data_IF_473668487434
#
_entry.id   IF_473668487434
#
_cell.length_a   1.000
_cell.length_b   1.000
_cell.length_c   1.000
_cell.angle_alpha   90.00
_cell.angle_beta   90.00
_cell.angle_gamma   90.00
#
_symmetry.space_group_name_H-M   'P 1'
#
loop_
_entity.id
_entity.type
_entity.pdbx_description
1 polymer ?
#
# COMPACT_ATOMS: atom_id res chain seq x y z
N UNK A 1 -10.82 17.47 -23.68
CA UNK A 1 -11.95 17.94 -22.70
C UNK A 1 -11.80 19.09 -22.16
N UNK A 2 -13.08 19.72 -22.33
CA UNK A 2 -12.94 21.52 -21.31
C UNK A 2 -12.95 21.48 -20.04
N UNK A 3 -11.80 23.07 -19.32
CA UNK A 3 -11.46 22.87 -18.40
C UNK A 3 -12.65 22.46 -17.14
N UNK A 4 -13.99 21.98 -17.26
CA UNK A 4 -15.04 21.44 -15.91
C UNK A 4 -14.76 19.76 -16.24
N UNK A 5 -15.03 19.38 -17.44
CA UNK A 5 -15.13 18.03 -17.16
C UNK A 5 -13.93 17.14 -17.02
N UNK A 6 -12.12 17.96 -16.93
CA UNK A 6 -11.09 17.50 -16.24
C UNK A 6 -11.11 17.77 -14.85
N UNK A 7 -11.98 18.87 -14.09
CA UNK A 7 -12.31 18.80 -12.86
C UNK A 7 -12.81 18.19 -12.00
N UNK A 8 -14.14 17.80 -12.66
CA UNK A 8 -15.50 16.01 -12.47
C UNK A 8 -14.63 14.98 -12.59
N UNK A 9 -13.68 14.87 -13.52
CA UNK A 9 -12.84 13.57 -13.66
C UNK A 9 -12.23 13.29 -12.52
N UNK A 10 -11.12 13.97 -12.64
CA UNK A 10 -10.86 14.56 -10.77
C UNK A 10 -11.20 14.45 -9.36
N UNK A 11 -12.45 14.86 -9.45
CA UNK A 11 -12.96 14.65 -8.05
C UNK A 11 -13.42 13.09 -7.97
N UNK A 12 -14.29 12.33 -9.64
CA UNK A 12 -14.33 10.89 -9.07
C UNK A 12 -13.15 10.12 -8.80
N UNK A 13 -12.39 10.59 -9.35
CA UNK A 13 -10.92 9.58 -9.21
C UNK A 13 -10.53 9.81 -7.54
N UNK A 14 -11.03 11.03 -7.20
CA UNK A 14 -10.34 11.16 -5.63
C UNK A 14 -11.05 10.18 -4.65
N UNK A 15 -12.66 10.34 -5.05
CA UNK A 15 -14.14 9.30 -4.57
C UNK A 15 -13.54 8.30 -4.23
N UNK A 16 -13.26 7.64 -5.67
CA UNK A 16 -12.72 6.59 -5.69
C UNK A 16 -11.59 6.12 -5.33
N UNK A 17 -10.20 6.65 -5.25
CA UNK A 17 -9.36 6.36 -4.72
C UNK A 17 -9.11 6.73 -3.12
N UNK A 18 -9.41 7.60 -2.70
CA UNK A 18 -9.47 7.69 -1.10
C UNK A 18 -10.97 7.17 -0.52
N UNK A 19 -11.73 7.52 -0.91
CA UNK A 19 -13.24 7.12 -0.61
C UNK A 19 -13.61 5.56 -0.21
N UNK A 20 -13.41 5.17 -1.82
CA UNK A 20 -13.88 3.66 -1.97
C UNK A 20 -12.70 2.64 -1.41
N UNK A 21 -11.46 2.97 -1.26
CA UNK A 21 -10.35 2.39 -1.00
C UNK A 21 -10.08 2.36 0.53
N UNK A 22 -10.16 3.53 0.85
CA UNK A 22 -10.03 3.58 2.13
C UNK A 22 -11.43 2.83 3.26
N UNK A 23 -12.11 3.01 2.33
CA UNK A 23 -13.71 2.47 2.97
C UNK A 23 -13.42 0.75 3.72
N UNK A 24 -12.53 0.29 2.76
CA UNK A 24 -12.73 -1.07 2.98
C UNK A 24 -11.81 -1.24 4.36
N UNK A 25 -11.02 -0.18 4.73
CA UNK A 25 -10.21 -0.28 6.29
C UNK A 25 -11.92 -0.35 7.18
N UNK A 26 -12.61 0.39 6.79
CA UNK A 26 -14.32 0.49 8.19
C UNK A 26 -14.57 -1.09 7.84
N UNK A 27 -14.97 -1.47 6.68
CA UNK A 27 -14.82 -2.83 6.39
C UNK A 27 -14.53 -4.43 6.93
N UNK A 28 -13.41 -3.64 6.89
CA UNK A 28 -12.62 -4.82 7.77
C UNK A 28 -12.24 -4.72 9.06
N UNK A 29 -12.35 -3.93 9.41
CA UNK A 29 -12.84 -3.68 10.99
C UNK A 29 -14.29 -4.03 11.19
N UNK A 30 -15.32 -4.21 10.71
CA UNK A 30 -16.28 -5.29 10.92
C UNK A 30 -16.45 -6.69 10.61
N UNK A 31 -15.51 -7.54 10.20
CA UNK A 31 -14.96 -8.44 9.66
C UNK A 31 -14.43 -8.75 11.50
N UNK A 32 -14.78 -10.19 11.70
CA UNK A 32 -14.44 -11.15 12.89
C UNK A 32 -12.84 -11.31 13.18
N UNK A 33 -12.41 -10.56 14.05
CA UNK A 33 -11.23 -9.89 14.37
C UNK A 33 -10.29 -8.97 13.69
N UNK A 34 -11.40 -8.09 13.39
CA UNK A 34 -10.81 -6.74 12.17
C UNK A 34 -10.07 -5.73 13.01
N UNK A 35 -9.31 -5.96 14.43
CA UNK A 35 -8.28 -5.00 14.75
C UNK A 35 -7.40 -5.98 14.67
N UNK A 36 -7.22 -7.34 14.64
CA UNK A 36 -6.27 -7.78 14.20
C UNK A 36 -5.43 -7.75 12.91
N UNK A 37 -6.89 -7.95 11.70
CA UNK A 37 -6.44 -7.75 10.31
C UNK A 37 -6.26 -6.28 10.42
N UNK A 38 -6.36 -5.23 10.71
CA UNK A 38 -5.86 -4.10 10.91
C UNK A 38 -4.80 -3.58 11.18
N UNK A 39 -4.22 -4.23 11.90
CA UNK A 39 -2.56 -4.60 12.55
C UNK A 39 -1.96 -5.43 11.23
N UNK A 40 -2.60 -6.59 10.94
CA UNK A 40 -1.57 -7.02 10.01
C UNK A 40 -1.60 -6.22 8.62
N UNK A 41 -2.48 -5.63 8.17
CA UNK A 41 -2.24 -4.77 7.54
C UNK A 41 -1.61 -3.51 7.48
N UNK A 42 -1.68 -2.95 8.48
CA UNK A 42 -0.55 -1.95 8.90
C UNK A 42 1.33 -2.43 8.77
N UNK A 43 0.91 -3.60 9.73
CA UNK A 43 2.44 -4.49 10.03
C UNK A 43 2.77 -4.78 7.80
N UNK A 44 2.28 -5.18 7.90
CA UNK A 44 2.60 -5.81 6.24
C UNK A 44 3.21 -4.34 5.16
N UNK A 45 2.36 -3.61 5.25
CA UNK A 45 2.72 -2.51 4.52
C UNK A 45 3.96 -1.87 5.19
N UNK A 46 3.83 -1.56 6.45
CA UNK A 46 5.31 -0.83 7.07
C UNK A 46 6.81 -1.72 6.40
N UNK A 47 6.31 -3.10 6.91
CA UNK A 47 7.42 -4.13 6.48
C UNK A 47 7.90 -4.00 5.31
N UNK A 48 6.62 -3.62 4.11
CA UNK A 48 7.15 -3.94 2.81
C UNK A 48 8.02 -2.57 2.52
N UNK A 49 7.78 -1.35 2.74
CA UNK A 49 8.03 -0.40 2.85
C UNK A 49 9.80 0.21 3.26
N UNK A 50 9.48 -0.24 4.56
CA UNK A 50 11.05 -0.38 5.52
C UNK A 50 11.95 -1.29 4.66
N UNK A 51 11.68 -2.95 4.68
CA UNK A 51 12.55 -3.79 3.64
C UNK A 51 13.10 -2.87 2.18
N UNK A 52 11.92 -2.48 1.34
CA UNK A 52 12.52 -1.67 0.15
C UNK A 52 13.18 -0.58 0.51
N UNK A 53 13.09 0.46 1.11
CA UNK A 53 13.91 1.11 1.67
C UNK A 53 15.40 0.83 1.88
N UNK A 54 15.57 -0.13 3.11
CA UNK A 54 16.44 -0.85 3.38
C UNK A 54 17.49 -1.24 2.45
N UNK A 55 17.02 -1.98 1.73
CA UNK A 55 17.21 -3.03 0.51
C UNK A 55 17.68 -1.94 -0.65
N UNK A 56 16.81 -0.99 -1.29
CA UNK A 56 16.99 -0.32 -1.91
C UNK A 56 18.08 0.88 -1.94
N UNK A 57 18.17 0.86 -0.51
CA UNK A 57 19.42 1.94 -0.15
C UNK A 57 20.82 1.39 0.08
N UNK A 58 20.85 -0.02 0.64
CA UNK A 58 22.14 -0.48 0.81
C UNK A 58 22.49 -1.16 -0.90
N UNK A 59 21.48 -1.64 -1.31
CA UNK A 59 21.95 -2.74 -2.76
C UNK A 59 21.32 -2.48 -4.04
N UNK A 60 20.05 -1.23 -4.09
CA UNK A 60 19.80 -0.89 -5.29
C UNK A 60 20.66 -0.69 -5.92
N UNK A 61 20.41 -1.09 -7.62
CA UNK A 61 21.31 -0.89 -8.40
C UNK A 61 20.04 -0.72 -9.45
N UNK A 62 19.38 -1.30 -9.76
CA UNK A 62 18.62 -0.99 -11.14
C UNK A 62 16.96 -0.16 -10.76
N UNK A 63 17.14 1.35 -11.25
CA UNK A 63 15.46 1.72 -11.05
C UNK A 63 14.33 0.76 -11.17
N UNK A 64 13.19 0.94 -10.62
CA UNK A 64 12.24 0.62 -10.72
C UNK A 64 11.35 1.21 -11.72
N UNK A 65 11.45 2.49 -11.38
CA UNK A 65 10.20 3.56 -12.44
C UNK A 65 11.02 4.69 -12.35
N UNK A 66 11.55 5.04 -12.76
CA UNK A 66 12.87 6.22 -12.73
C UNK A 66 12.03 7.52 -13.18
N UNK A 67 10.41 7.24 -14.05
CA UNK A 67 10.32 8.76 -14.76
C UNK A 67 9.15 9.12 -12.85
N UNK A 68 9.31 8.19 -12.42
CA UNK A 68 7.94 8.00 -11.11
C UNK A 68 8.11 8.37 -10.31
N UNK A 69 9.40 7.64 -9.83
CA UNK A 69 9.65 7.55 -8.74
C UNK A 69 11.58 7.15 -8.76
N UNK A 70 12.51 7.95 -8.46
CA UNK A 70 13.24 7.57 -9.15
C UNK A 70 14.84 6.86 -8.13
N UNK A 71 13.96 7.09 -6.96
CA UNK A 71 14.41 6.55 -5.68
C UNK A 71 14.22 4.98 -5.42
N UNK A 72 13.25 4.67 -6.58
CA UNK A 72 12.68 3.05 -6.18
C UNK A 72 13.76 2.02 -7.16
N UNK A 73 13.85 1.18 -6.55
CA UNK A 73 14.59 0.13 -7.17
C UNK A 73 14.25 -1.45 -7.41
N UNK A 74 14.89 -1.79 -8.47
CA UNK A 74 13.78 -3.80 -8.28
C UNK A 74 14.52 -4.11 -7.21
N UNK A 75 15.73 -4.19 -7.28
CA UNK A 75 16.03 -4.94 -5.67
C UNK A 75 15.69 -4.51 -4.00
N UNK A 76 15.66 -2.94 -4.12
CA UNK A 76 14.59 -2.53 -3.05
C UNK A 76 12.92 -3.25 -3.13
N UNK A 77 12.26 -3.46 -4.60
CA UNK A 77 10.94 -4.03 -4.37
C UNK A 77 11.18 -5.17 -3.92
N UNK A 78 12.17 -6.40 -4.41
CA UNK A 78 12.24 -7.47 -3.43
C UNK A 78 12.38 -7.50 -2.59
N UNK A 79 13.02 -6.82 -2.08
CA UNK A 79 13.76 -6.87 -0.27
C UNK A 79 12.54 -6.31 0.76
N UNK A 80 11.50 -5.08 -0.12
CA UNK A 80 10.24 -5.11 0.63
C UNK A 80 9.08 -6.54 0.22
N UNK A 81 9.38 -6.96 -0.80
CA UNK A 81 8.19 -8.13 -1.39
C UNK A 81 8.90 -8.72 0.21
N UNK A 82 9.69 -9.50 -0.06
CA UNK A 82 10.17 -10.16 0.96
C UNK A 82 10.33 -10.12 2.72
N UNK A 83 10.14 -9.22 3.20
CA UNK A 83 10.25 -8.30 4.28
C UNK A 83 8.45 -8.04 4.85
N UNK A 84 8.10 -7.71 3.78
CA UNK A 84 6.17 -7.85 4.13
C UNK A 84 6.05 -9.00 4.10
N UNK A 85 6.13 -10.10 3.37
CA UNK A 85 5.81 -12.24 3.33
C UNK A 85 5.80 -12.25 4.85
N UNK A 86 7.18 -11.56 5.09
CA UNK A 86 7.55 -12.41 6.31
C UNK A 86 6.95 -11.48 7.50
N UNK A 87 6.69 -10.09 7.66
CA UNK A 87 5.92 -9.89 8.16
C UNK A 87 4.50 -10.47 8.80
N UNK A 88 3.78 -10.64 7.47
CA UNK A 88 2.68 -10.81 7.24
C UNK A 88 2.67 -12.11 7.76
N UNK A 89 3.01 -13.48 7.86
CA UNK A 89 3.55 -14.68 8.11
C UNK A 89 3.62 -14.47 9.51
N UNK A 90 4.72 -13.99 9.96
CA UNK A 90 4.75 -13.62 11.46
C UNK A 90 3.63 -13.11 12.68
N UNK A 91 2.88 -11.94 11.77
CA UNK A 91 2.25 -11.29 12.40
C UNK A 91 0.70 -11.96 12.62
N UNK A 92 0.11 -13.47 11.71
CA UNK A 92 -0.57 -14.19 11.48
C UNK A 92 -0.60 -15.04 12.47
N UNK A 93 0.66 -15.70 12.78
CA UNK A 93 1.25 -16.18 13.98
C UNK A 93 1.35 -15.98 15.08
N UNK A 94 1.57 -14.24 15.68
CA UNK A 94 1.79 -14.29 16.66
C UNK A 94 0.12 -13.72 17.34
N UNK A 95 -0.83 -13.29 16.20
CA UNK A 95 -1.90 -12.30 16.74
C UNK A 95 -3.33 -13.93 16.70
N UNK A 96 -2.55 -15.52 16.40
CA UNK A 96 -3.74 -16.09 16.77
C UNK A 96 -4.67 -16.22 15.88
N UNK A 97 -4.51 -16.23 14.74
CA UNK A 97 -5.50 -15.96 13.43
C UNK A 97 -5.66 -17.00 12.92
N UNK A 98 -6.77 -17.85 13.19
CA UNK A 98 -6.80 -18.87 13.32
C UNK A 98 -7.57 -18.91 11.40
N UNK A 99 -6.55 -19.01 10.34
CA UNK A 99 -6.35 -19.08 8.93
C UNK A 99 -5.83 -20.17 8.40
N UNK A 100 -6.63 -20.70 7.18
CA UNK A 100 -6.16 -21.81 6.32
C UNK A 100 -4.74 -21.07 5.89
N UNK A 101 -4.11 -22.29 5.24
CA UNK A 101 -2.94 -22.19 4.85
C UNK A 101 -2.83 -21.48 3.22
N UNK A 102 -3.72 -21.46 2.32
CA UNK A 102 -4.46 -20.38 1.51
C UNK A 102 -4.53 -19.14 1.43
N UNK A 103 -4.71 -18.27 2.20
CA UNK A 103 -5.16 -17.55 3.14
C UNK A 103 -3.89 -17.33 3.78
N UNK A 104 -2.99 -17.32 4.71
CA UNK A 104 -2.15 -17.00 4.93
C UNK A 104 -0.95 -17.17 3.45
N UNK A 105 -0.65 -17.75 2.64
CA UNK A 105 0.19 -17.54 1.37
C UNK A 105 -0.60 -16.65 0.40
N UNK A 106 -1.78 -16.37 0.45
CA UNK A 106 -2.79 -14.95 -0.38
C UNK A 106 -2.06 -14.02 0.66
N UNK A 107 -2.11 -13.65 1.84
CA UNK A 107 -1.38 -12.58 2.39
C UNK A 107 -0.32 -12.00 2.11
N UNK A 108 0.30 -13.24 2.37
CA UNK A 108 2.35 -12.92 1.99
C UNK A 108 2.59 -13.25 1.10
N UNK A 109 1.78 -13.54 -0.27
CA UNK A 109 2.43 -13.06 -1.56
C UNK A 109 1.81 -12.20 -2.29
N UNK A 110 0.23 -11.46 -1.87
CA UNK A 110 -0.37 -10.50 -2.54
C UNK A 110 -0.69 -9.27 -1.92
N UNK A 111 -0.40 -9.59 -0.46
CA UNK A 111 -0.49 -7.97 0.07
C UNK A 111 0.87 -6.98 -0.12
N UNK A 112 1.98 -7.51 -0.14
CA UNK A 112 3.51 -6.86 -0.18
C UNK A 112 3.68 -6.08 -1.56
N UNK A 113 2.75 -6.60 -2.41
CA UNK A 113 2.67 -6.53 -3.94
C UNK A 113 1.69 -5.31 -4.06
N UNK A 114 0.50 -5.77 -3.65
CA UNK A 114 -0.48 -4.30 -3.81
C UNK A 114 -0.06 -3.05 -2.92
N UNK A 115 0.68 -3.52 -1.54
CA UNK A 115 1.71 -2.25 -0.80
C UNK A 115 2.35 -0.97 -2.15
N UNK A 116 3.16 -1.55 -2.65
CA UNK A 116 3.98 -1.55 -3.18
C UNK A 116 3.51 -0.94 -4.67
N UNK A 117 2.29 -1.54 -5.45
CA UNK A 117 1.90 -0.91 -6.33
C UNK A 117 0.61 0.37 -6.10
N UNK A 118 0.26 0.85 -4.75
CA UNK A 118 -0.24 1.94 -3.88
C UNK A 118 0.64 2.95 -4.21
N UNK A 119 1.63 2.88 -3.43
CA UNK A 119 2.73 3.58 -3.21
C UNK A 119 2.94 4.36 -4.75
N UNK A 120 2.98 3.62 -5.45
CA UNK A 120 3.43 4.01 -6.72
C UNK A 120 2.79 4.32 -7.96
N UNK A 121 1.28 4.16 -7.46
CA UNK A 121 -0.01 4.64 -7.96
C UNK A 121 0.09 6.06 -7.99
N UNK A 122 0.11 6.27 -6.67
CA UNK A 122 0.04 7.67 -5.60
C UNK A 122 1.25 8.95 -6.35
N UNK A 123 2.17 7.77 -6.33
CA UNK A 123 3.46 8.26 -6.90
C UNK A 123 2.94 9.21 -8.45
N UNK A 124 2.84 8.40 -9.10
CA UNK A 124 2.32 8.43 -10.66
C UNK A 124 1.14 9.44 -10.64
N UNK A 125 0.45 9.53 -9.80
CA UNK A 125 -0.78 10.37 -9.86
C UNK A 125 -0.08 11.99 -9.22
N UNK A 126 0.73 11.68 -8.10
CA UNK A 126 1.61 12.99 -8.16
C UNK A 126 2.54 13.69 -9.38
N UNK A 127 2.92 13.01 -10.34
CA UNK A 127 3.80 13.52 -11.62
C UNK A 127 2.58 14.06 -12.56
N UNK A 128 1.54 13.19 -12.58
CA UNK A 128 0.69 13.73 -13.68
C UNK A 128 0.27 15.12 -13.08
N UNK A 129 -0.02 15.05 -12.18
CA UNK A 129 -0.61 16.98 -11.75
C UNK A 129 1.02 17.51 -11.31
N UNK A 130 1.73 17.53 -11.85
CA UNK A 130 3.26 18.19 -11.25
C UNK A 130 3.69 18.75 -10.49
N UNK A 131 3.19 17.83 -9.05
CA UNK A 131 3.76 17.78 -7.50
C UNK A 131 4.41 16.65 -7.56
N UNK A 132 5.10 17.05 -6.18
CA UNK A 132 6.27 15.96 -5.57
C UNK A 132 5.47 15.14 -4.20
N UNK A 133 4.83 16.03 -3.38
CA UNK A 133 4.44 15.47 -2.19
C UNK A 133 2.72 15.95 -2.19
N UNK A 134 1.98 15.02 -1.46
CA UNK A 134 0.43 15.52 -1.84
C UNK A 134 0.55 16.69 -1.29
N UNK A 135 0.79 17.11 0.00
CA UNK A 135 0.63 18.56 0.97
C UNK A 135 1.96 18.45 1.65
N UNK A 136 2.22 19.64 2.70
CA UNK A 136 2.74 20.30 3.30
C UNK A 136 2.12 20.08 4.87
N UNK A 137 1.39 18.98 5.52
CA UNK A 137 0.08 19.16 6.23
C UNK A 137 1.47 18.38 7.09
N UNK A 138 2.49 17.56 7.26
CA UNK A 138 3.23 17.06 8.26
C UNK A 138 4.72 17.62 7.75
N UNK A 139 4.75 18.38 9.03
CA UNK A 139 6.10 19.06 8.95
C UNK A 139 7.18 18.37 8.84
N UNK A 140 8.32 18.35 7.46
CA UNK A 140 9.43 17.37 7.27
C UNK A 140 8.62 16.32 6.75
N UNK A 141 7.37 16.09 6.77
CA UNK A 141 7.25 14.25 6.18
C UNK A 141 6.14 14.27 4.92
N UNK A 142 5.82 15.36 4.12
CA UNK A 142 4.84 15.49 3.43
C UNK A 142 3.51 15.21 3.69
N UNK A 143 2.84 15.36 3.07
CA UNK A 143 0.96 14.94 3.60
C UNK A 143 0.71 13.42 3.89
N UNK A 144 -0.41 13.83 4.56
CA UNK A 144 -1.54 12.58 4.93
C UNK A 144 -1.40 11.16 3.88
N UNK A 145 -1.74 11.71 2.75
CA UNK A 145 -2.00 10.79 1.41
C UNK A 145 -0.66 9.95 1.36
N UNK A 146 0.58 10.74 1.67
CA UNK A 146 2.10 9.56 1.43
C UNK A 146 2.50 8.78 2.30
N UNK A 147 1.44 8.55 3.70
CA UNK A 147 1.48 7.70 4.96
C UNK A 147 0.48 6.39 4.23
N UNK A 148 -0.63 6.86 3.62
CA UNK A 148 -1.43 6.17 3.52
C UNK A 148 -1.47 5.56 1.98
N UNK A 149 -0.60 5.93 1.15
CA UNK A 149 -1.26 5.26 -0.09
C UNK A 149 -0.70 3.68 -0.63
N UNK A 150 0.31 3.09 0.50
CA UNK A 150 0.49 1.56 0.22
C UNK A 150 -0.59 1.14 0.75
N UNK A 151 -1.61 1.52 1.80
CA UNK A 151 -2.72 0.91 2.34
C UNK A 151 -3.84 1.11 1.03
N UNK A 152 -4.29 2.24 1.22
CA UNK A 152 -5.12 2.49 -0.21
C UNK A 152 -6.11 1.03 -0.74
N UNK A 153 -4.27 0.87 -1.43
CA UNK A 153 -4.61 -0.18 -2.82
C UNK A 153 -4.22 -1.76 -1.62
N UNK A 154 -3.51 -1.86 -0.75
CA UNK A 154 -3.60 -3.56 0.16
C UNK A 154 -4.90 -3.29 0.90
N UNK A 155 -5.44 -2.48 1.40
CA UNK A 155 -7.02 -3.05 2.20
C UNK A 155 -7.88 -3.44 1.55
N UNK A 156 -8.94 -3.55 0.27
CA UNK A 156 -9.44 -3.90 -0.38
C UNK A 156 -9.25 -5.26 -0.74
N UNK A 157 -7.69 -5.62 -0.71
CA UNK A 157 -7.52 -6.54 -1.65
C UNK A 157 -7.35 -7.79 -0.31
N UNK A 158 -6.73 -7.30 1.07
CA UNK A 158 -7.12 -7.96 1.96
C UNK A 158 -8.18 -8.09 2.37
N UNK A 159 -9.70 -7.06 2.59
CA UNK A 159 -10.47 -7.52 2.64
C UNK A 159 -11.26 -8.82 2.17
N UNK A 160 -10.93 -8.75 0.33
CA UNK A 160 -11.46 -9.55 -0.71
C UNK A 160 -10.63 -10.87 -0.20
N UNK A 161 -9.52 -10.80 0.10
CA UNK A 161 -9.17 -12.17 0.53
C UNK A 161 -10.15 -13.07 1.33
N UNK A 162 -10.00 -11.81 2.48
CA UNK A 162 -10.95 -12.81 3.15
C UNK A 162 -12.58 -12.73 3.19
N UNK A 163 -12.73 -12.50 2.05
CA UNK A 163 -14.24 -12.75 2.41
C UNK A 163 -14.52 -13.87 1.03
N UNK A 164 -13.40 -14.14 0.41
CA UNK A 164 -13.31 -15.64 -0.79
C UNK A 164 -12.12 -16.78 0.06
N UNK A 165 -11.56 -16.52 1.05
CA UNK A 165 -10.66 -17.62 1.67
C UNK A 165 -11.13 -17.83 2.58
#
# INVERSE_FOLDING_TARGET
PGPRRLREAWWLGAVAYVGVLGAHWLLLRGEPEGQRWLIVLLGVTIATDTGAYAVGKGLGRHPLAPRISPGKTREGAIGGFLAGAVAGVGLLLSLDLDSEAVTIAAIALLLPIAAQAGDLLESALKRRIGVKDSSGLLPGHGGLLDRMDSQLLAGPLLYWILQWL
#
